data_IF_061079408682
#
_entry.id   IF_061079408682
#
_cell.length_a   1.000
_cell.length_b   1.000
_cell.length_c   1.000
_cell.angle_alpha   90.00
_cell.angle_beta   90.00
_cell.angle_gamma   90.00
#
_symmetry.space_group_name_H-M   'P 1'
#
loop_
_entity.id
_entity.type
_entity.pdbx_description
1 polymer ?
#
# COMPACT_ATOMS: atom_id res chain seq x y z
N UNK A 1 2.50 -12.80 -19.50
CA UNK A 1 1.87 -11.25 -19.06
C UNK A 1 2.88 -11.35 -17.70
N UNK A 2 3.77 -10.58 -17.73
CA UNK A 2 5.23 -10.16 -16.35
C UNK A 2 4.54 -10.80 -15.22
N UNK A 3 3.10 -10.08 -14.86
CA UNK A 3 2.63 -10.65 -13.54
C UNK A 3 2.08 -12.05 -13.20
N UNK A 4 1.97 -12.91 -14.18
CA UNK A 4 1.55 -14.30 -13.68
C UNK A 4 3.10 -14.77 -13.86
N UNK A 5 4.30 -14.52 -14.80
CA UNK A 5 5.49 -15.71 -14.76
C UNK A 5 6.01 -14.96 -12.98
N UNK A 6 6.03 -13.91 -12.40
CA UNK A 6 6.33 -13.50 -11.46
C UNK A 6 5.56 -14.31 -10.76
N UNK A 7 4.39 -14.22 -10.34
CA UNK A 7 3.71 -15.04 -9.37
C UNK A 7 4.40 -16.67 -9.24
N UNK A 8 4.55 -17.19 -10.81
CA UNK A 8 5.44 -18.31 -10.53
C UNK A 8 6.39 -18.37 -9.82
N UNK A 9 7.38 -17.76 -10.11
CA UNK A 9 8.89 -17.13 -9.87
C UNK A 9 8.72 -17.31 -8.18
N UNK A 10 7.90 -16.24 -7.56
CA UNK A 10 7.45 -15.91 -6.24
C UNK A 10 7.04 -17.48 -5.54
N UNK A 11 6.42 -17.97 -5.96
CA UNK A 11 5.73 -19.27 -5.65
C UNK A 11 6.53 -20.40 -5.50
N UNK A 12 7.59 -20.43 -6.20
CA UNK A 12 8.95 -20.88 -6.29
C UNK A 12 9.94 -21.11 -4.73
N UNK A 13 10.09 -19.54 -4.78
CA UNK A 13 10.51 -18.78 -3.23
C UNK A 13 9.94 -19.23 -2.38
N UNK A 14 8.47 -19.32 -2.33
CA UNK A 14 8.07 -20.20 -0.83
C UNK A 14 7.86 -21.43 -0.88
N UNK A 15 8.50 -21.82 -1.21
CA UNK A 15 8.39 -23.72 -1.09
C UNK A 15 10.16 -23.53 -0.57
N UNK A 16 11.33 -22.66 -0.77
CA UNK A 16 12.34 -22.81 -0.32
C UNK A 16 12.62 -21.98 1.29
N UNK A 17 12.41 -22.33 2.31
CA UNK A 17 12.46 -22.03 3.83
C UNK A 17 14.29 -21.58 3.92
N UNK A 18 14.88 -22.13 2.84
CA UNK A 18 16.58 -21.45 3.46
C UNK A 18 16.47 -19.55 2.73
N UNK A 19 15.49 -19.59 1.58
CA UNK A 19 15.82 -18.38 1.34
C UNK A 19 14.62 -16.83 2.34
N UNK A 20 14.05 -17.75 3.19
CA UNK A 20 13.12 -17.07 4.40
C UNK A 20 13.87 -16.58 5.44
N UNK A 21 14.97 -17.58 5.91
CA UNK A 21 15.57 -17.42 6.73
C UNK A 21 16.65 -17.05 6.96
N UNK A 22 16.93 -16.85 5.32
CA UNK A 22 18.09 -15.64 5.39
C UNK A 22 18.02 -14.31 5.31
N UNK A 23 16.65 -14.20 4.91
CA UNK A 23 15.50 -12.80 4.95
C UNK A 23 15.52 -12.80 6.33
N UNK A 24 15.22 -13.67 7.64
CA UNK A 24 14.76 -13.18 8.56
C UNK A 24 16.42 -12.72 9.11
N UNK A 25 17.44 -13.64 9.05
CA UNK A 25 18.60 -13.00 9.34
C UNK A 25 19.24 -11.43 9.05
N UNK A 26 18.99 -11.08 7.61
CA UNK A 26 19.58 -10.42 7.42
C UNK A 26 18.00 -9.21 8.10
N UNK A 27 17.02 -9.30 8.10
CA UNK A 27 16.21 -8.40 8.97
C UNK A 27 16.42 -8.59 10.35
N UNK A 28 16.82 -9.03 10.89
CA UNK A 28 17.05 -9.15 12.33
C UNK A 28 18.80 -7.99 12.77
N UNK A 29 19.12 -8.30 11.50
CA UNK A 29 20.43 -7.14 12.26
C UNK A 29 20.32 -5.94 11.07
N UNK A 30 19.76 -5.63 9.92
CA UNK A 30 19.07 -4.36 9.76
C UNK A 30 18.19 -3.49 10.73
N UNK A 31 17.14 -4.33 11.70
CA UNK A 31 16.29 -3.75 12.15
C UNK A 31 16.93 -3.46 14.20
N UNK A 32 18.19 -3.85 13.91
CA UNK A 32 18.69 -4.42 15.77
C UNK A 32 18.61 -3.18 16.04
N UNK A 33 18.52 -2.04 15.68
CA UNK A 33 19.12 -0.76 16.50
C UNK A 33 17.36 -0.54 16.94
N UNK A 34 16.26 -0.74 16.39
CA UNK A 34 14.80 -0.96 16.85
C UNK A 34 14.86 -1.79 17.77
N UNK A 35 14.64 -1.40 19.52
CA UNK A 35 14.20 -2.17 20.04
C UNK A 35 12.75 -2.61 20.34
N UNK A 36 12.15 -1.99 20.08
CA UNK A 36 10.38 -2.45 20.18
C UNK A 36 10.65 -3.38 18.75
N UNK A 37 11.07 -3.87 18.33
CA UNK A 37 11.22 -4.98 17.12
C UNK A 37 11.56 -6.41 17.73
N UNK A 38 11.39 -7.67 17.74
CA UNK A 38 12.27 -8.74 17.67
C UNK A 38 11.98 -9.80 15.86
N UNK A 39 13.38 -10.00 15.63
CA UNK A 39 12.80 -11.37 14.80
C UNK A 39 13.87 -12.40 15.24
N UNK A 40 13.14 -13.50 15.29
CA UNK A 40 13.37 -14.79 15.72
C UNK A 40 14.44 -15.18 15.30
N UNK A 41 15.75 -15.55 16.19
CA UNK A 41 17.09 -16.29 15.81
C UNK A 41 16.47 -17.36 14.38
N UNK A 42 17.45 -17.75 13.60
CA UNK A 42 17.34 -19.00 13.08
C UNK A 42 18.59 -19.63 13.46
N UNK A 43 17.99 -21.36 13.50
CA UNK A 43 18.62 -22.09 13.62
C UNK A 43 19.39 -23.40 12.44
N UNK A 44 20.32 -22.99 11.92
CA UNK A 44 20.30 -23.75 10.61
C UNK A 44 20.68 -24.78 10.82
N UNK A 45 21.37 -25.34 11.89
CA UNK A 45 21.51 -26.60 12.21
C UNK A 45 20.34 -27.85 11.69
N UNK A 46 19.17 -27.09 12.00
CA UNK A 46 17.83 -27.84 11.57
C UNK A 46 16.81 -26.98 10.20
N UNK A 47 17.50 -26.40 9.89
CA UNK A 47 16.63 -25.26 8.56
C UNK A 47 17.27 -25.98 7.63
N UNK A 48 16.16 -26.36 6.71
CA UNK A 48 16.62 -26.99 5.05
C UNK A 48 15.40 -26.03 4.49
N UNK A 49 15.09 -26.79 3.31
CA UNK A 49 14.27 -26.19 2.08
C UNK A 49 12.93 -26.28 2.60
N UNK A 50 12.50 -27.43 3.36
CA UNK A 50 11.23 -27.44 3.76
C UNK A 50 10.81 -27.29 5.03
N UNK A 51 11.65 -26.89 6.14
CA UNK A 51 11.68 -27.24 7.65
C UNK A 51 12.31 -25.82 7.85
N UNK A 52 11.67 -24.67 8.47
CA UNK A 52 12.22 -23.31 9.24
C UNK A 52 12.04 -23.74 10.73
N UNK A 53 12.58 -23.57 11.47
CA UNK A 53 13.44 -23.62 12.90
C UNK A 53 13.90 -22.29 13.00
N UNK A 54 12.62 -21.68 13.76
CA UNK A 54 13.18 -20.08 14.45
C UNK A 54 13.75 -20.53 16.18
N UNK A 55 14.15 -19.39 16.81
CA UNK A 55 13.88 -19.33 18.00
C UNK A 55 12.39 -19.16 18.47
N UNK A 56 11.34 -20.08 19.59
CA UNK A 56 10.44 -19.55 20.09
C UNK A 56 10.50 -18.02 20.63
N UNK A 57 9.53 -17.63 20.56
CA UNK A 57 9.25 -16.18 20.92
C UNK A 57 7.97 -16.25 21.84
N UNK A 58 7.52 -16.20 23.07
CA UNK A 58 6.28 -16.10 23.35
C UNK A 58 5.64 -14.38 23.42
N UNK A 59 4.45 -14.60 22.72
CA UNK A 59 4.14 -13.39 22.40
C UNK A 59 2.73 -13.60 21.90
N UNK A 60 1.46 -12.41 21.97
CA UNK A 60 -0.06 -12.87 21.83
C UNK A 60 0.08 -12.36 20.00
N UNK A 61 -0.91 -13.09 19.16
CA UNK A 61 -0.75 -12.59 18.06
C UNK A 61 -1.49 -11.09 17.69
N UNK A 62 -1.28 -10.41 17.30
CA UNK A 62 -2.43 -9.31 17.10
C UNK A 62 -3.40 -9.60 15.56
N UNK A 63 -3.61 -10.69 14.91
CA UNK A 63 -4.48 -11.33 14.10
C UNK A 63 -5.74 -11.39 14.54
N UNK A 64 -6.97 -10.57 14.04
CA UNK A 64 -7.93 -11.10 13.55
C UNK A 64 -8.48 -11.56 12.01
N UNK A 65 -7.15 -11.00 11.61
CA UNK A 65 -7.61 -11.40 9.66
C UNK A 65 -6.07 -11.54 9.45
N UNK A 66 -6.10 -12.93 8.53
CA UNK A 66 -4.81 -13.61 8.17
C UNK A 66 -3.89 -12.98 6.82
N UNK A 67 -3.82 -11.88 7.13
CA UNK A 67 -2.76 -10.66 6.32
C UNK A 67 -1.31 -10.52 6.76
N UNK A 68 -0.92 -10.27 8.31
CA UNK A 68 0.43 -10.58 8.37
C UNK A 68 0.69 -11.10 9.80
N UNK A 69 1.42 -11.51 9.95
CA UNK A 69 2.01 -12.87 11.18
C UNK A 69 2.59 -11.78 12.29
N UNK A 70 1.98 -11.25 12.95
CA UNK A 70 2.21 -10.43 13.77
C UNK A 70 1.91 -10.76 15.03
N UNK A 71 3.45 -10.99 15.96
CA UNK A 71 2.75 -11.14 17.68
C UNK A 71 3.62 -9.87 18.12
N UNK A 72 3.15 -9.91 19.69
CA UNK A 72 3.56 -8.94 20.57
C UNK A 72 3.57 -9.57 21.74
N UNK A 73 5.02 -9.16 22.22
CA UNK A 73 5.01 -9.44 23.67
C UNK A 73 5.89 -8.17 24.59
N UNK A 74 6.05 -8.73 26.08
CA UNK A 74 6.65 -7.77 27.18
C UNK A 74 8.09 -7.70 26.60
N UNK A 75 8.94 -6.81 26.03
CA UNK A 75 10.40 -7.13 26.20
C UNK A 75 10.84 -6.85 27.63
N UNK A 76 12.07 -7.13 27.67
CA UNK A 76 12.90 -7.12 28.99
C UNK A 76 13.06 -5.77 29.74
N UNK A 77 13.18 -4.82 28.67
CA UNK A 77 12.92 -3.03 29.31
C UNK A 77 11.45 -2.91 29.79
N UNK A 78 10.68 -3.79 29.64
CA UNK A 78 9.21 -4.08 30.18
C UNK A 78 8.08 -3.11 29.29
N UNK A 79 8.49 -2.95 28.07
CA UNK A 79 8.14 -1.82 26.38
C UNK A 79 7.51 -3.14 25.89
N UNK A 80 6.45 -2.70 25.39
CA UNK A 80 6.17 -3.64 23.71
C UNK A 80 7.05 -3.80 22.80
N UNK A 81 6.97 -5.20 22.87
CA UNK A 81 8.30 -5.57 21.41
C UNK A 81 6.73 -6.36 20.37
N UNK A 82 7.29 -5.91 18.53
CA UNK A 82 6.82 -6.77 18.10
C UNK A 82 7.62 -7.66 17.63
N UNK A 83 7.06 -8.87 17.22
CA UNK A 83 7.48 -9.84 16.70
C UNK A 83 6.93 -10.08 15.47
N UNK A 84 8.02 -10.15 14.31
CA UNK A 84 8.04 -10.46 12.93
C UNK A 84 8.50 -11.67 12.59
N UNK A 85 7.63 -12.28 11.98
CA UNK A 85 7.48 -13.76 11.69
C UNK A 85 8.14 -14.40 10.18
N UNK A 86 7.33 -13.64 9.14
CA UNK A 86 6.75 -13.75 8.22
C UNK A 86 8.20 -13.21 7.28
N UNK A 87 8.93 -14.06 6.30
CA UNK A 87 10.21 -13.25 6.02
C UNK A 87 10.65 -14.09 3.97
N UNK A 88 9.49 -14.09 4.19
CA UNK A 88 9.40 -15.50 2.70
C UNK A 88 9.93 -14.41 1.22
N UNK A 89 9.14 -13.15 1.50
CA UNK A 89 9.04 -12.82 -0.22
C UNK A 89 9.93 -10.85 0.51
N UNK A 90 11.12 -11.09 -0.20
CA UNK A 90 12.06 -9.66 0.33
C UNK A 90 12.63 -9.28 -1.20
N UNK A 91 12.49 -8.10 -1.53
CA UNK A 91 12.91 -7.47 -2.66
C UNK A 91 13.96 -6.27 -1.81
N UNK A 92 15.24 -6.51 -2.93
CA UNK A 92 15.96 -5.60 -3.08
C UNK A 92 15.80 -4.29 -3.57
N UNK A 93 15.69 -2.88 -3.21
CA UNK A 93 15.83 -1.11 -3.38
C UNK A 93 16.98 -1.13 -3.88
N UNK A 94 17.69 -0.80 -4.49
CA UNK A 94 19.06 -0.05 -5.15
C UNK A 94 18.95 1.29 -4.27
N UNK A 95 20.25 1.64 -4.03
CA UNK A 95 20.67 2.91 -3.11
C UNK A 95 19.67 4.01 -4.02
N UNK A 96 19.81 4.21 -5.27
CA UNK A 96 18.95 4.99 -6.23
C UNK A 96 18.01 5.41 -6.43
N UNK A 97 17.47 3.89 -6.40
CA UNK A 97 15.42 3.83 -6.34
C UNK A 97 14.84 4.24 -4.85
N UNK A 98 15.97 3.77 -3.79
CA UNK A 98 15.34 4.59 -2.42
C UNK A 98 15.79 6.21 -2.41
N UNK A 99 16.26 6.49 -3.04
CA UNK A 99 16.45 8.12 -3.16
C UNK A 99 15.71 8.86 -4.00
N UNK A 100 15.15 7.94 -5.06
CA UNK A 100 14.23 8.45 -5.91
C UNK A 100 12.67 8.72 -5.43
N UNK A 101 12.13 7.56 -4.59
CA UNK A 101 11.13 7.18 -3.66
C UNK A 101 11.21 8.50 -2.38
N UNK A 102 12.34 8.41 -2.03
CA UNK A 102 11.97 9.79 -0.92
C UNK A 102 11.74 11.00 -1.76
N UNK A 103 12.72 11.70 -2.51
CA UNK A 103 12.69 12.55 -3.85
C UNK A 103 10.97 12.77 -4.24
N UNK A 104 10.43 11.59 -4.70
CA UNK A 104 9.04 11.38 -4.99
C UNK A 104 7.97 12.05 -3.68
N UNK A 105 8.49 11.43 -2.25
CA UNK A 105 7.24 11.56 -1.38
C UNK A 105 7.17 13.05 -0.94
N UNK A 106 8.67 13.59 -0.74
CA UNK A 106 8.31 15.06 -0.49
C UNK A 106 8.22 15.82 -1.67
N UNK A 107 8.19 15.56 -2.54
CA UNK A 107 7.73 16.27 -4.18
C UNK A 107 6.48 16.51 -3.84
N UNK A 108 5.69 14.95 -3.72
CA UNK A 108 4.15 14.99 -3.48
C UNK A 108 3.69 15.90 -2.27
N UNK A 109 4.63 15.94 -1.21
CA UNK A 109 3.98 16.41 -0.25
C UNK A 109 4.42 17.89 -0.43
N UNK A 110 5.01 18.49 -0.89
CA UNK A 110 5.21 19.95 -1.85
C UNK A 110 4.35 20.32 -2.19
N UNK A 111 3.59 19.13 -3.45
CA UNK A 111 3.14 19.81 -4.14
C UNK A 111 3.70 19.90 -5.57
N UNK A 112 5.28 19.61 -5.83
CA UNK A 112 5.72 19.81 -6.48
C UNK A 112 5.57 19.21 -8.32
N UNK A 113 4.80 19.80 -8.97
CA UNK A 113 4.81 19.27 -10.45
C UNK A 113 5.97 18.39 -10.96
N UNK A 114 6.82 19.28 -11.12
CA UNK A 114 7.77 19.09 -12.22
C UNK A 114 8.93 17.91 -11.33
N UNK A 115 8.71 18.20 -9.51
CA UNK A 115 10.01 17.33 -9.58
C UNK A 115 8.99 15.84 -9.28
N UNK A 116 7.77 15.81 -8.74
CA UNK A 116 7.09 14.45 -8.90
C UNK A 116 7.06 13.63 -10.48
N UNK A 117 6.81 14.71 -11.69
CA UNK A 117 6.93 13.86 -12.80
C UNK A 117 8.59 13.57 -13.18
N UNK A 118 9.57 14.03 -12.91
CA UNK A 118 10.78 14.10 -12.83
C UNK A 118 11.33 12.61 -12.24
N UNK A 119 10.81 12.55 -10.85
CA UNK A 119 10.99 11.33 -10.00
C UNK A 119 9.85 10.18 -10.44
N UNK A 120 8.82 10.13 -10.78
CA UNK A 120 8.40 9.37 -11.22
C UNK A 120 8.67 8.34 -12.47
N UNK A 121 9.28 9.04 -13.44
CA UNK A 121 9.48 8.58 -14.58
C UNK A 121 10.92 7.79 -14.37
N UNK A 122 11.54 8.52 -13.15
CA UNK A 122 12.84 7.89 -13.16
C UNK A 122 12.55 6.27 -12.61
N UNK A 123 11.36 6.18 -11.41
CA UNK A 123 11.73 5.41 -11.38
C UNK A 123 10.38 3.99 -11.69
N UNK A 124 10.19 4.58 -13.10
CA UNK A 124 9.91 3.98 -13.74
C UNK A 124 8.27 4.21 -14.31
N UNK A 125 7.61 4.71 -13.63
CA UNK A 125 5.88 5.55 -13.98
C UNK A 125 6.16 6.04 -15.95
N UNK A 126 4.78 5.83 -15.97
CA UNK A 126 4.11 6.44 -17.54
C UNK A 126 4.49 7.96 -16.83
N UNK A 127 5.22 8.38 -17.88
CA UNK A 127 5.19 9.85 -17.91
C UNK A 127 3.86 10.59 -17.65
N UNK A 128 3.08 10.32 -18.89
CA UNK A 128 1.46 10.81 -18.90
C UNK A 128 0.32 9.98 -17.62
N UNK A 129 1.08 9.57 -16.97
CA UNK A 129 0.03 8.95 -15.94
C UNK A 129 0.82 9.24 -14.76
N UNK A 130 1.65 9.99 -13.94
CA UNK A 130 2.80 10.45 -13.62
C UNK A 130 2.05 10.61 -11.93
N UNK A 131 1.11 11.59 -12.10
CA UNK A 131 -0.10 11.90 -11.02
C UNK A 131 -0.76 10.92 -10.68
N UNK A 132 -1.21 10.15 -11.14
CA UNK A 132 -2.28 8.80 -10.76
C UNK A 132 -1.15 7.53 -10.03
N UNK A 133 0.00 8.03 -10.17
CA UNK A 133 1.65 6.55 -9.73
C UNK A 133 1.82 7.45 -8.86
N UNK A 134 1.84 8.54 -8.79
CA UNK A 134 2.33 9.59 -6.96
C UNK A 134 1.20 8.88 -5.62
N UNK A 135 0.26 9.08 -5.97
CA UNK A 135 -1.05 8.90 -5.67
C UNK A 135 -0.95 7.99 -4.66
N UNK A 136 -0.84 6.22 -5.98
CA UNK A 136 -0.78 5.20 -5.84
C UNK A 136 0.21 4.75 -4.53
N UNK A 137 1.38 5.22 -5.07
CA UNK A 137 2.65 5.75 -4.34
C UNK A 137 2.77 6.34 -2.51
N UNK A 138 2.18 7.38 -2.73
CA UNK A 138 2.16 8.19 -1.47
C UNK A 138 1.08 7.96 -0.55
N UNK A 139 0.30 7.11 -1.66
CA UNK A 139 -1.60 6.95 -1.35
C UNK A 139 -2.07 8.14 -0.72
N UNK A 140 -1.67 9.22 -1.00
CA UNK A 140 -2.07 10.78 -0.76
C UNK A 140 -3.03 11.35 -2.16
N UNK A 141 -4.01 11.31 -2.00
CA UNK A 141 -4.73 12.51 -3.00
C UNK A 141 -4.13 13.85 -3.90
N UNK A 142 -3.83 14.04 -4.46
CA UNK A 142 -3.38 14.85 -5.34
C UNK A 142 -4.46 16.04 -5.85
N UNK A 143 -4.22 17.28 -5.99
CA UNK A 143 -5.01 18.18 -6.79
C UNK A 143 -5.09 18.09 -8.04
N UNK A 144 -6.19 17.87 -8.58
CA UNK A 144 -5.96 17.50 -10.31
C UNK A 144 -6.11 16.04 -10.38
N UNK A 145 -6.00 15.17 -9.20
CA UNK A 145 -6.28 13.69 -9.56
C UNK A 145 -7.73 12.92 -9.21
N UNK A 146 -8.44 14.07 -8.61
CA UNK A 146 -10.11 13.55 -8.25
C UNK A 146 -10.92 13.04 -8.74
N UNK A 147 -11.08 13.18 -10.58
CA UNK A 147 -11.05 12.27 -11.30
C UNK A 147 -10.67 10.67 -11.53
N UNK A 148 -9.31 10.21 -10.04
CA UNK A 148 -9.14 8.86 -10.13
C UNK A 148 -9.59 8.56 -8.49
N UNK A 149 -9.70 9.64 -7.63
CA UNK A 149 -10.47 9.02 -6.63
C UNK A 149 -11.92 8.12 -6.47
N UNK A 150 -11.55 7.05 -6.11
CA UNK A 150 -12.55 6.18 -5.52
C UNK A 150 -13.46 7.54 -4.59
N UNK A 151 -14.47 8.53 -4.69
CA UNK A 151 -15.12 9.04 -4.24
C UNK A 151 -15.30 8.30 -2.52
N UNK A 152 -15.16 9.10 -1.48
CA UNK A 152 -15.16 8.94 -0.23
C UNK A 152 -16.68 7.39 -0.06
N UNK A 153 -17.49 8.55 -0.82
CA UNK A 153 -18.73 8.07 -0.52
C UNK A 153 -18.88 7.24 -2.20
N UNK A 154 -17.90 6.91 -2.91
CA UNK A 154 -17.99 5.76 -4.12
C UNK A 154 -17.42 4.63 -3.16
N UNK A 155 -17.03 4.61 -1.93
CA UNK A 155 -17.06 3.17 -1.09
C UNK A 155 -18.53 2.67 -1.08
N UNK A 156 -19.43 3.49 -1.55
CA UNK A 156 -21.39 3.64 -1.22
C UNK A 156 -21.68 4.80 -2.21
N UNK A 157 -21.56 5.34 -3.65
CA UNK A 157 -22.08 6.35 -4.23
C UNK A 157 -21.12 7.60 -5.35
N UNK A 158 -22.10 7.72 -5.87
CA UNK A 158 -21.50 9.36 -7.04
C UNK A 158 -21.89 10.74 -7.03
N UNK A 159 -21.46 11.78 -7.42
CA UNK A 159 -21.32 13.02 -7.33
C UNK A 159 -22.10 14.29 -7.90
N UNK A 160 -23.14 13.20 -8.93
CA UNK A 160 -24.19 13.86 -9.84
C UNK A 160 -24.92 14.53 -9.73
N UNK A 161 -25.42 14.02 -8.49
CA UNK A 161 -26.81 14.23 -7.95
C UNK A 161 -27.76 15.78 -7.55
N UNK A 162 -28.74 15.77 -7.96
CA UNK A 162 -29.35 17.19 -7.30
C UNK A 162 -28.92 17.68 -6.02
N UNK A 163 -29.10 18.84 -5.24
CA UNK A 163 -28.65 19.07 -4.55
C UNK A 163 -29.48 18.44 -3.31
N UNK A 164 -30.90 18.46 -3.38
CA UNK A 164 -32.09 18.06 -2.63
C UNK A 164 -31.86 16.77 -1.78
N UNK A 165 -31.43 15.83 -3.22
CA UNK A 165 -30.83 14.20 -3.03
C UNK A 165 -29.46 13.97 -1.86
N UNK A 166 -28.82 15.33 -1.99
CA UNK A 166 -27.69 15.59 -1.08
C UNK A 166 -28.23 15.47 0.15
N UNK A 167 -29.20 16.29 0.39
CA UNK A 167 -29.42 16.58 1.80
C UNK A 167 -30.37 15.35 2.52
N UNK A 168 -30.70 14.79 1.70
CA UNK A 168 -31.99 13.16 2.28
C UNK A 168 -30.38 12.29 2.83
N UNK A 169 -29.70 11.97 1.66
CA UNK A 169 -28.47 11.19 2.55
C UNK A 169 -27.84 11.47 3.80
N UNK A 170 -27.96 12.85 4.35
CA UNK A 170 -26.88 13.38 4.92
C UNK A 170 -27.83 12.94 5.94
N UNK A 171 -29.54 12.93 6.03
CA UNK A 171 -30.31 12.53 6.94
C UNK A 171 -30.37 11.50 7.71
N UNK A 172 -30.27 10.46 6.60
CA UNK A 172 -30.22 8.66 6.96
C UNK A 172 -28.89 8.23 7.50
N UNK A 173 -28.58 8.23 8.21
CA UNK A 173 -27.31 7.65 8.64
C UNK A 173 -26.78 6.48 8.26
N UNK A 174 -27.23 5.98 7.44
CA UNK A 174 -26.92 4.61 6.59
C UNK A 174 -27.61 4.95 4.89
N UNK A 175 -26.30 4.55 4.07
CA UNK A 175 -26.40 4.78 2.63
C UNK A 175 -26.26 2.82 2.70
N UNK A 176 -27.32 2.47 0.89
CA UNK A 176 -27.31 1.92 0.23
C UNK A 176 -26.29 1.99 -1.14
N UNK A 177 -26.30 1.08 -1.71
CA UNK A 177 -25.48 1.12 -3.42
C UNK A 177 -26.22 1.66 -4.31
N UNK A 178 -25.75 2.17 -5.21
CA UNK A 178 -26.82 2.15 -6.30
C UNK A 178 -27.00 1.35 -7.08
N UNK A 179 -26.42 -0.05 -6.57
CA UNK A 179 -27.54 -1.47 -7.11
C UNK A 179 -28.69 -1.92 -6.34
N UNK A 180 -28.92 -0.96 -5.14
CA UNK A 180 -30.22 -1.06 -4.75
C UNK A 180 -31.64 -0.58 -5.27
N UNK A 181 -32.40 -2.09 -6.50
CA UNK A 181 -32.85 -1.84 -7.48
C UNK A 181 -34.27 -0.62 -6.62
N UNK A 182 -34.20 -0.23 -5.54
CA UNK A 182 -34.90 0.69 -4.72
C UNK A 182 -35.16 2.34 -5.18
N UNK A 183 -33.65 2.45 -5.60
CA UNK A 183 -33.11 3.79 -5.87
C UNK A 183 -33.22 4.39 -7.38
N UNK A 184 -33.10 3.20 -8.31
CA UNK A 184 -32.84 3.13 -9.46
C UNK A 184 -33.95 3.41 -10.04
N UNK A 185 -35.36 3.02 -9.29
CA UNK A 185 -36.43 3.00 -9.80
C UNK A 185 -37.32 4.17 -9.51
N UNK A 186 -36.64 5.40 -8.49
CA UNK A 186 -36.86 6.84 -8.46
C UNK A 186 -36.35 7.59 -9.76
N UNK A 187 -35.28 7.33 -10.78
CA UNK A 187 -35.36 8.04 -11.62
C UNK A 187 -35.98 7.65 -12.84
N UNK A 188 -36.13 8.71 -13.75
CA UNK A 188 -36.17 8.51 -15.32
C UNK A 188 -34.95 7.86 -16.21
N UNK A 189 -35.59 6.92 -17.11
CA UNK A 189 -34.68 5.82 -17.70
C UNK A 189 -33.60 7.07 -18.37
N UNK A 190 -33.34 7.95 -18.64
CA UNK A 190 -32.92 8.91 -19.26
C UNK A 190 -31.38 9.42 -18.42
N UNK A 191 -31.52 9.81 -16.95
CA UNK A 191 -30.52 10.11 -15.79
C UNK A 191 -29.92 8.88 -15.49
N UNK A 192 -30.93 7.91 -15.59
CA UNK A 192 -29.98 6.39 -15.40
C UNK A 192 -28.87 6.35 -15.72
N UNK A 193 -29.61 6.31 -17.38
CA UNK A 193 -28.44 5.68 -19.11
C UNK A 193 -27.15 6.82 -18.23
N UNK A 194 -27.47 7.67 -18.24
CA UNK A 194 -26.33 8.85 -18.25
C UNK A 194 -25.53 8.70 -17.23
N UNK A 195 -25.72 8.59 -16.14
CA UNK A 195 -25.26 8.40 -14.63
C UNK A 195 -24.73 6.92 -15.06
N UNK A 196 -24.70 5.83 -15.64
CA UNK A 196 -24.24 4.88 -15.88
C UNK A 196 -22.95 4.89 -16.92
N UNK A 197 -23.54 5.77 -18.02
CA UNK A 197 -22.54 5.86 -19.25
C UNK A 197 -21.30 6.66 -18.46
N UNK A 198 -21.61 7.74 -17.68
CA UNK A 198 -20.41 9.09 -17.40
C UNK A 198 -19.51 7.71 -16.29
N UNK A 199 -20.35 7.45 -15.46
CA UNK A 199 -19.25 6.09 -14.36
C UNK A 199 -18.90 5.42 -15.39
N UNK A 200 -19.09 4.53 -16.33
CA UNK A 200 -18.40 3.62 -17.05
C UNK A 200 -17.14 4.09 -18.11
N UNK A 201 -17.06 5.75 -18.64
CA UNK A 201 -16.48 6.29 -19.21
C UNK A 201 -15.09 6.20 -17.93
N UNK A 202 -15.73 7.04 -17.03
CA UNK A 202 -14.32 7.34 -16.09
C UNK A 202 -13.95 6.02 -15.45
N UNK A 203 -14.43 5.01 -15.29
CA UNK A 203 -14.07 3.56 -14.96
C UNK A 203 -13.07 3.38 -16.15
N UNK A 204 -13.34 3.14 -17.14
CA UNK A 204 -12.60 2.90 -18.61
C UNK A 204 -11.34 3.71 -18.64
N UNK A 205 -11.46 5.27 -18.45
CA UNK A 205 -10.27 5.97 -18.50
C UNK A 205 -9.56 5.43 -17.40
N UNK A 206 -9.60 5.67 -16.14
CA UNK A 206 -9.29 4.93 -14.92
C UNK A 206 -8.61 3.20 -15.34
N UNK A 207 -9.34 2.67 -15.38
CA UNK A 207 -8.97 1.39 -16.06
C UNK A 207 -7.68 0.90 -17.25
N UNK A 208 -7.71 2.17 -17.99
CA UNK A 208 -6.46 2.59 -18.62
C UNK A 208 -5.38 3.09 -18.95
N UNK A 209 -5.38 4.11 -17.77
CA UNK A 209 -4.27 4.76 -17.07
C UNK A 209 -3.76 3.79 -15.75
N UNK A 210 -3.97 2.73 -15.65
CA UNK A 210 -3.63 2.01 -14.19
C UNK A 210 -3.33 1.00 -15.06
N UNK A 211 -4.07 0.16 -15.85
CA UNK A 211 -3.63 -0.83 -16.91
C UNK A 211 -2.14 -0.34 -17.38
N UNK A 212 -1.87 1.09 -17.94
CA UNK A 212 -0.71 1.18 -18.61
C UNK A 212 0.73 1.22 -17.13
N UNK A 213 0.14 1.76 -16.31
CA UNK A 213 1.00 2.16 -15.22
C UNK A 213 1.47 0.74 -14.81
N UNK A 214 0.65 -0.22 -14.38
CA UNK A 214 0.86 -1.31 -14.00
C UNK A 214 1.57 -2.04 -15.33
N UNK A 215 1.28 -1.95 -16.68
CA UNK A 215 1.96 -2.54 -17.65
C UNK A 215 3.56 -2.10 -17.70
N UNK A 216 3.98 -0.69 -17.35
CA UNK A 216 5.26 -0.40 -17.52
C UNK A 216 6.16 -0.16 -16.65
N UNK A 217 5.32 -0.45 -15.10
CA UNK A 217 6.05 -0.13 -13.67
C UNK A 217 6.67 -1.68 -13.69
N UNK A 218 8.00 -1.47 -13.11
CA UNK A 218 8.88 -2.11 -12.45
C UNK A 218 8.60 -3.17 -11.32
N UNK A 219 8.91 -4.39 -11.32
CA UNK A 219 8.62 -5.60 -9.56
C UNK A 219 8.55 -4.99 -8.94
N UNK A 220 9.41 -3.85 -8.55
CA UNK A 220 9.72 -3.49 -7.44
C UNK A 220 9.00 -2.37 -6.93
N UNK A 221 8.54 -1.13 -7.80
CA UNK A 221 7.30 -0.43 -7.63
C UNK A 221 6.25 -1.43 -7.39
N UNK A 222 5.82 -2.02 -7.97
CA UNK A 222 4.55 -2.80 -7.90
C UNK A 222 4.29 -3.66 -6.07
N UNK A 223 5.53 -4.41 -5.89
CA UNK A 223 5.78 -4.99 -4.54
C UNK A 223 5.45 -4.24 -3.29
N UNK A 224 6.38 -2.92 -3.90
CA UNK A 224 6.65 -1.84 -2.71
C UNK A 224 5.01 -1.67 -2.70
N UNK A 225 4.07 -1.13 -3.67
CA UNK A 225 2.66 -0.26 -3.59
C UNK A 225 1.68 -1.48 -2.80
N UNK A 226 1.78 -2.95 -3.45
CA UNK A 226 1.34 -3.83 -2.55
C UNK A 226 1.71 -3.87 -0.94
N UNK A 227 2.94 -3.70 -0.40
CA UNK A 227 3.28 -3.57 1.16
C UNK A 227 2.60 -2.60 1.56
N UNK A 228 2.83 -1.29 1.21
CA UNK A 228 2.21 0.09 1.55
C UNK A 228 0.72 -0.02 1.79
N UNK A 229 0.05 -0.85 0.91
CA UNK A 229 -1.34 -1.18 0.82
C UNK A 229 -1.89 -1.84 1.97
N UNK A 230 -1.01 -3.06 2.36
CA UNK A 230 -1.42 -3.88 3.26
C UNK A 230 -1.27 -3.14 4.81
N UNK A 231 -0.11 -2.08 4.72
CA UNK A 231 0.38 -1.37 6.05
C UNK A 231 -0.89 0.06 5.90
N UNK A 232 -1.85 0.38 4.85
CA UNK A 232 -2.83 1.11 5.69
C UNK A 232 -4.12 0.34 5.58
N UNK A 233 -4.33 -0.82 5.32
CA UNK A 233 -5.41 -1.45 5.43
C UNK A 233 -5.82 -1.77 6.85
N UNK A 234 -4.50 -2.24 7.33
CA UNK A 234 -4.36 -2.46 8.79
C UNK A 234 -4.29 -1.36 9.86
N UNK A 235 -3.60 -0.36 9.27
CA UNK A 235 -4.14 1.03 10.29
C UNK A 235 -5.10 1.43 10.10
N UNK A 236 -5.93 1.01 8.87
CA UNK A 236 -7.56 1.71 9.02
C UNK A 236 -8.37 1.24 10.40
N UNK A 237 -7.78 -0.37 10.64
CA UNK A 237 -8.46 -1.11 11.54
C UNK A 237 -8.27 -0.49 12.97
N UNK A 238 -6.98 -0.20 13.31
CA UNK A 238 -6.73 -0.01 14.37
C UNK A 238 -6.33 1.69 14.75
N UNK A 239 -7.37 2.31 16.15
CA UNK A 239 -7.48 3.44 16.62
C UNK A 239 -6.27 4.47 16.09
N UNK A 240 -6.77 5.23 15.22
CA UNK A 240 -6.25 6.51 14.79
C UNK A 240 -5.00 7.33 14.67
N UNK A 241 -4.29 7.17 15.49
CA UNK A 241 -3.79 8.49 16.51
C UNK A 241 -1.73 8.11 15.58
N UNK A 242 -1.91 7.68 14.05
CA UNK A 242 -0.55 7.51 13.60
C UNK A 242 -0.87 8.46 12.21
N UNK A 243 0.07 9.57 12.26
CA UNK A 243 0.04 10.45 11.60
C UNK A 243 0.98 10.09 10.43
N UNK A 244 1.13 8.53 9.55
CA UNK A 244 1.74 8.49 8.53
C UNK A 244 2.53 9.25 8.09
N UNK A 245 1.88 10.47 7.17
CA UNK A 245 2.25 11.18 6.84
C UNK A 245 3.56 11.71 6.91
N UNK A 246 3.84 12.20 7.71
CA UNK A 246 4.52 12.68 8.94
C UNK A 246 5.81 12.47 9.05
N UNK A 247 5.43 10.62 9.60
CA UNK A 247 6.68 9.65 9.64
C UNK A 247 7.38 9.49 8.35
N UNK A 248 6.68 8.79 7.36
CA UNK A 248 7.27 8.95 6.51
C UNK A 248 8.04 10.03 5.71
N UNK A 249 7.77 11.35 5.84
CA UNK A 249 8.27 12.45 5.33
C UNK A 249 9.65 12.56 6.12
N UNK A 250 9.79 12.63 7.70
CA UNK A 250 10.88 12.92 8.41
C UNK A 250 12.14 11.58 7.88
N UNK A 251 11.37 10.55 7.63
CA UNK A 251 12.47 9.23 7.54
C UNK A 251 13.06 9.55 6.05
N UNK A 252 12.61 10.24 4.83
CA UNK A 252 12.92 10.14 3.34
C UNK A 252 13.58 11.85 3.45
N UNK A 253 13.14 12.60 4.39
CA UNK A 253 14.17 13.85 4.46
C UNK A 253 15.39 13.27 5.86
N UNK A 254 15.60 12.87 6.38
CA UNK A 254 16.82 11.99 6.85
C UNK A 254 17.28 11.58 5.88
N UNK A 255 16.66 10.75 5.46
CA UNK A 255 17.70 9.73 4.35
C UNK A 255 18.29 10.45 3.39
N UNK A 256 17.64 10.98 2.90
CA UNK A 256 18.09 12.13 2.08
C UNK A 256 19.22 13.46 2.39
N UNK A 257 19.56 13.49 3.92
CA UNK A 257 20.85 14.05 4.61
C UNK A 257 21.78 13.41 4.27
N UNK A 258 21.54 12.38 4.70
CA UNK A 258 22.25 11.19 5.03
C UNK A 258 23.03 10.45 3.86
N UNK A 259 22.25 10.89 2.27
CA UNK A 259 23.06 9.99 1.55
C UNK A 259 23.75 12.02 0.91
N UNK A 260 24.00 12.91 1.61
CA UNK A 260 24.85 13.97 1.19
C UNK A 260 26.09 13.94 1.82
N UNK A 261 26.31 12.79 2.91
CA UNK A 261 27.35 12.96 3.33
C UNK A 261 28.36 11.61 2.52
#
# INVERSE_FOLDING_TARGET
AWMLDELHDDLSLELDFSHEARNAEKCREHLKHLKFIAVPKVYWETTRKRVLTYEFLEGVAINRMDVLQIHVRKGQDGTAQIILLDHGLYETLLKEERKLLCELWIATVNNDSEKMRQTAVAVGAPEKDYELFCTFVTMMMLPGTEQYAVPQYAKNWDPGLPYEIQCLALKQEKFMMPNDDEYLNKMNVEQQLEIQQRFKRLMEKKRASLFRILKQMPKTMFLLLRNLNCVRVTLQRHDQNVDRTKIITDICLKALKDNKK
#
